data_IF_639933969988
#
_entry.id   IF_639933969988
#
_cell.length_a   1.000
_cell.length_b   1.000
_cell.length_c   1.000
_cell.angle_alpha   90.00
_cell.angle_beta   90.00
_cell.angle_gamma   90.00
#
_symmetry.space_group_name_H-M   'P 1'
#
loop_
_entity.id
_entity.type
_entity.pdbx_description
1 polymer ?
#
# COMPACT_ATOMS: atom_id res chain seq x y z
N UNK A 1 -4.96 -14.21 -5.40
CA UNK A 1 -3.45 -13.74 -6.25
C UNK A 1 -2.99 -14.98 -7.16
N UNK A 2 -2.66 -16.23 -6.92
CA UNK A 2 -1.85 -16.91 -7.52
C UNK A 2 -2.20 -16.85 -9.39
N UNK A 3 -3.44 -16.78 -9.24
CA UNK A 3 -3.63 -17.71 -10.69
C UNK A 3 -3.96 -16.29 -11.85
N UNK A 4 -4.86 -15.15 -11.20
CA UNK A 4 -4.73 -14.64 -11.83
C UNK A 4 -3.56 -13.03 -12.08
N UNK A 5 -2.84 -13.14 -10.60
CA UNK A 5 -1.44 -11.80 -10.51
C UNK A 5 -0.03 -13.03 -11.18
N UNK A 6 0.17 -13.96 -10.41
CA UNK A 6 1.47 -14.68 -10.89
C UNK A 6 1.20 -15.35 -12.23
N UNK A 7 0.87 -16.27 -12.28
CA UNK A 7 0.08 -16.87 -13.75
C UNK A 7 -0.26 -15.86 -14.86
N UNK A 8 -0.96 -14.99 -14.50
CA UNK A 8 -1.69 -14.54 -15.67
C UNK A 8 -0.42 -13.55 -15.93
N UNK A 9 0.43 -12.86 -15.37
CA UNK A 9 1.37 -12.40 -16.12
C UNK A 9 2.52 -13.07 -16.90
N UNK A 10 2.66 -14.45 -15.74
CA UNK A 10 3.54 -15.47 -16.39
C UNK A 10 3.24 -15.63 -18.16
N UNK A 11 1.72 -16.24 -18.34
CA UNK A 11 0.91 -16.15 -19.76
C UNK A 11 1.20 -15.14 -20.64
N UNK A 12 1.06 -13.79 -19.95
CA UNK A 12 1.24 -12.43 -20.70
C UNK A 12 2.38 -12.14 -21.20
N UNK A 13 3.91 -12.16 -20.23
CA UNK A 13 5.08 -12.34 -20.65
C UNK A 13 5.50 -12.85 -21.95
N UNK A 14 4.75 -14.45 -21.49
CA UNK A 14 5.48 -15.53 -22.49
C UNK A 14 4.35 -14.98 -24.09
N UNK A 15 3.54 -14.81 -24.23
CA UNK A 15 2.71 -14.36 -24.91
C UNK A 15 3.15 -13.13 -25.92
N UNK A 16 4.10 -12.24 -24.90
CA UNK A 16 4.20 -10.64 -25.59
C UNK A 16 5.66 -11.36 -26.33
N UNK A 17 6.42 -12.53 -25.91
CA UNK A 17 7.66 -12.69 -26.61
C UNK A 17 7.21 -12.57 -28.06
N UNK A 18 6.42 -12.78 -28.78
CA UNK A 18 5.96 -12.69 -29.96
C UNK A 18 5.54 -11.36 -30.94
N UNK A 19 5.47 -10.45 -29.72
CA UNK A 19 5.54 -8.61 -30.27
C UNK A 19 6.94 -7.88 -30.32
N UNK A 20 6.65 -6.88 -30.95
CA UNK A 20 7.83 -5.94 -30.41
C UNK A 20 7.16 -4.94 -29.72
N UNK A 21 8.20 -5.35 -28.25
CA UNK A 21 7.06 -4.48 -26.83
C UNK A 21 8.61 -3.76 -26.44
N UNK A 22 8.37 -2.46 -26.66
CA UNK A 22 9.20 -1.33 -26.28
C UNK A 22 9.41 -1.86 -24.24
N UNK A 23 8.22 -1.62 -23.91
CA UNK A 23 7.91 -1.97 -22.22
C UNK A 23 7.11 -2.10 -21.76
N UNK A 24 7.41 -3.10 -20.34
CA UNK A 24 6.36 -3.54 -19.84
C UNK A 24 6.62 -2.68 -18.14
N UNK A 25 5.72 -2.67 -17.82
CA UNK A 25 5.03 -1.55 -16.76
C UNK A 25 4.35 -2.35 -15.49
N UNK A 26 4.75 -2.81 -14.54
CA UNK A 26 4.12 -3.64 -14.00
C UNK A 26 4.12 -2.75 -12.63
N UNK A 27 2.88 -2.42 -12.16
CA UNK A 27 2.10 -2.04 -10.61
C UNK A 27 2.92 -2.77 -9.19
N UNK A 28 3.98 -3.18 -8.38
CA UNK A 28 3.82 -3.74 -7.52
C UNK A 28 3.25 -3.30 -6.41
N UNK A 29 4.04 -2.98 -4.93
CA UNK A 29 3.22 -2.92 -3.99
C UNK A 29 4.68 -2.56 -3.07
N UNK A 30 4.99 -1.16 -2.25
CA UNK A 30 5.69 -1.22 -1.21
C UNK A 30 5.53 -1.92 -0.29
N UNK A 31 4.07 -2.95 -0.06
CA UNK A 31 4.28 -3.66 0.92
C UNK A 31 4.85 -5.11 0.94
N UNK A 32 5.84 -4.94 -0.39
CA UNK A 32 6.76 -6.30 -0.03
C UNK A 32 7.77 -5.72 0.45
N UNK A 33 8.15 -4.70 1.16
CA UNK A 33 9.39 -4.54 1.92
C UNK A 33 8.85 -4.85 3.51
N UNK A 34 9.80 -5.11 4.44
CA UNK A 34 9.17 -4.95 6.15
C UNK A 34 9.23 -3.99 6.36
N UNK A 35 8.21 -3.38 7.33
CA UNK A 35 7.91 -2.09 8.33
C UNK A 35 9.65 -1.85 8.37
N UNK A 36 10.22 -0.13 8.39
CA UNK A 36 11.15 0.26 9.03
C UNK A 36 10.81 0.91 10.39
N UNK A 37 11.81 1.07 10.79
CA UNK A 37 11.55 1.71 12.40
C UNK A 37 11.33 3.40 12.22
N UNK A 38 10.96 4.03 13.03
CA UNK A 38 10.13 5.45 12.87
C UNK A 38 11.56 6.58 12.12
N UNK A 39 11.26 7.18 11.67
CA UNK A 39 12.40 7.97 10.53
C UNK A 39 13.58 7.03 9.82
N UNK A 40 13.13 5.94 9.82
CA UNK A 40 14.02 5.11 8.53
C UNK A 40 13.35 4.58 7.22
N UNK A 41 13.39 5.86 6.17
CA UNK A 41 12.24 5.29 5.24
C UNK A 41 13.07 3.80 4.30
N UNK A 42 11.38 3.59 4.02
CA UNK A 42 11.99 2.64 2.44
C UNK A 42 12.59 3.23 1.56
N UNK A 43 13.59 2.66 1.21
CA UNK A 43 14.16 2.60 -0.55
C UNK A 43 14.08 1.45 -1.28
N UNK A 44 14.10 1.83 -2.93
CA UNK A 44 14.74 0.83 -3.48
C UNK A 44 15.19 -0.60 -2.64
N UNK A 45 16.52 -0.48 -2.14
CA UNK A 45 17.35 -1.18 -1.90
C UNK A 45 16.74 -2.05 -0.44
N UNK A 46 15.57 -1.63 0.24
CA UNK A 46 15.57 -2.28 1.32
C UNK A 46 14.84 -3.25 0.87
N UNK A 47 15.36 -4.37 1.78
CA UNK A 47 14.81 -5.83 2.06
C UNK A 47 13.79 -5.85 1.61
N UNK A 48 13.21 -7.16 0.63
CA UNK A 48 11.93 -7.65 0.29
C UNK A 48 11.43 -8.78 0.95
N UNK A 49 10.72 -8.40 2.40
CA UNK A 49 10.42 -9.54 3.21
C UNK A 49 8.88 -9.23 3.75
N UNK A 50 8.43 -9.76 2.19
CA UNK A 50 6.74 -9.96 2.62
C UNK A 50 5.94 -10.56 3.83
N UNK A 51 5.12 -10.36 4.21
CA UNK A 51 4.44 -10.69 5.47
C UNK A 51 2.85 -11.31 5.16
N UNK A 52 2.44 -11.08 3.84
CA UNK A 52 1.09 -12.21 4.13
C UNK A 52 1.03 -12.53 2.08
N UNK A 53 -0.17 -13.33 1.71
CA UNK A 53 -0.19 -13.67 0.65
C UNK A 53 -0.47 -12.28 -0.65
N UNK A 54 -1.01 -11.14 -0.28
CA UNK A 54 -0.97 -10.36 -1.60
C UNK A 54 0.67 -9.58 -1.48
N UNK A 55 1.47 -8.85 -0.72
CA UNK A 55 2.62 -9.21 -1.23
C UNK A 55 3.34 -10.36 -1.39
N UNK A 56 3.60 -10.97 -1.05
CA UNK A 56 4.28 -12.22 -1.49
C UNK A 56 3.90 -12.56 -2.83
N UNK A 57 2.52 -12.42 -3.42
CA UNK A 57 1.90 -12.72 -4.74
C UNK A 57 2.86 -11.63 -5.65
N UNK A 58 3.08 -9.95 -5.12
CA UNK A 58 3.72 -9.74 -5.95
C UNK A 58 5.12 -9.44 -6.14
N UNK A 59 5.93 -9.89 -5.60
CA UNK A 59 7.49 -10.73 -5.20
C UNK A 59 7.50 -11.60 -5.68
N UNK A 60 6.60 -12.54 -6.07
CA UNK A 60 6.52 -13.77 -7.02
C UNK A 60 6.25 -13.33 -8.43
N UNK A 61 5.60 -12.32 -8.77
CA UNK A 61 5.47 -11.64 -10.35
C UNK A 61 6.48 -10.61 -10.41
N UNK A 62 7.30 -10.00 -9.76
CA UNK A 62 8.65 -9.22 -9.84
C UNK A 62 9.40 -10.45 -10.32
N UNK A 63 9.70 -11.70 -9.74
CA UNK A 63 10.69 -12.78 -10.10
C UNK A 63 10.46 -12.79 -11.41
N UNK A 64 9.02 -13.35 -11.90
CA UNK A 64 8.36 -13.79 -13.03
C UNK A 64 8.52 -13.00 -14.16
N UNK A 65 8.76 -11.76 -13.81
CA UNK A 65 8.99 -10.71 -15.16
C UNK A 65 10.25 -10.83 -15.77
N UNK A 66 11.16 -10.73 -14.15
CA UNK A 66 12.94 -11.00 -14.45
C UNK A 66 13.10 -12.12 -14.92
N UNK A 67 12.44 -13.12 -14.99
CA UNK A 67 13.13 -14.32 -15.73
C UNK A 67 12.51 -14.48 -17.32
N UNK A 68 11.47 -13.89 -17.36
CA UNK A 68 10.20 -14.15 -18.48
C UNK A 68 10.26 -12.69 -19.68
N UNK A 69 10.99 -11.95 -19.31
CA UNK A 69 11.41 -10.65 -19.79
C UNK A 69 11.80 -10.31 -21.41
N UNK A 70 12.92 -11.37 -21.26
CA UNK A 70 13.54 -11.76 -22.30
C UNK A 70 14.02 -10.41 -22.61
N UNK A 71 13.72 -9.59 -23.78
CA UNK A 71 14.96 -8.14 -24.56
C UNK A 71 13.51 -7.01 -23.45
N UNK A 72 12.21 -7.51 -23.65
CA UNK A 72 11.38 -6.31 -23.18
C UNK A 72 11.89 -5.49 -22.06
N UNK A 73 12.42 -4.08 -21.78
CA UNK A 73 12.82 -3.30 -20.99
C UNK A 73 11.17 -3.65 -19.99
N UNK A 74 11.76 -3.13 -18.59
CA UNK A 74 10.79 -4.06 -17.21
C UNK A 74 10.64 -2.41 -16.46
N UNK A 75 9.67 -1.76 -16.05
CA UNK A 75 9.43 -1.32 -14.87
C UNK A 75 8.84 -1.86 -13.90
N UNK A 76 9.42 -1.97 -12.28
CA UNK A 76 8.21 -2.10 -11.18
C UNK A 76 8.12 -1.06 -10.55
N UNK A 77 6.86 -0.86 -10.42
CA UNK A 77 6.78 0.51 -9.15
C UNK A 77 5.90 -0.20 -8.42
N UNK A 78 6.50 -0.42 -7.48
CA UNK A 78 6.24 -0.71 -6.00
C UNK A 78 5.47 0.38 -5.20
N UNK A 79 4.01 0.95 -5.54
CA UNK A 79 2.92 1.67 -5.07
C UNK A 79 2.47 1.56 -3.48
N UNK A 80 2.54 3.05 -3.08
CA UNK A 80 2.14 3.36 -1.77
C UNK A 80 0.67 3.07 -1.92
N UNK A 81 -0.27 3.37 -0.33
CA UNK A 81 -1.50 3.67 -0.55
C UNK A 81 -1.85 4.48 -1.33
N UNK A 82 -2.80 4.40 -2.50
CA UNK A 82 -2.98 5.00 -3.46
C UNK A 82 -4.18 5.66 -2.33
N UNK A 83 -4.76 7.04 -2.74
CA UNK A 83 -5.59 7.89 -2.49
C UNK A 83 -6.14 8.73 -3.86
N UNK A 84 -6.80 9.82 -3.27
CA UNK A 84 -8.07 10.76 -4.39
C UNK A 84 -8.63 11.38 -3.95
N UNK A 85 -9.31 12.78 -4.20
CA UNK A 85 -10.06 13.38 -4.13
C UNK A 85 -11.45 12.94 -3.72
N UNK A 86 -12.21 12.21 -4.33
CA UNK A 86 -12.95 11.45 -4.23
C UNK A 86 -13.48 10.40 -3.16
N UNK A 87 -11.65 10.14 -1.77
CA UNK A 87 -11.56 9.35 -0.93
C UNK A 87 -12.26 8.01 -1.34
N UNK A 88 -11.33 7.66 -2.42
CA UNK A 88 -11.90 6.26 -2.72
C UNK A 88 -10.62 5.00 -1.64
N UNK A 89 -9.81 5.73 -1.24
CA UNK A 89 -8.89 4.75 -0.83
C UNK A 89 -9.81 4.31 0.55
N UNK A 90 -10.10 2.98 0.76
CA UNK A 90 -10.70 2.52 2.00
C UNK A 90 -9.78 2.46 3.30
N UNK A 91 -8.64 2.62 3.67
CA UNK A 91 -8.44 2.86 4.64
C UNK A 91 -8.50 4.31 5.00
N UNK A 92 -8.04 5.12 4.60
CA UNK A 92 -8.26 6.44 4.64
C UNK A 92 -10.02 6.79 4.75
N UNK A 93 -10.46 6.20 3.97
CA UNK A 93 -12.29 7.07 4.09
C UNK A 93 -12.45 6.50 5.31
N UNK A 94 -12.39 4.99 5.42
CA UNK A 94 -12.69 4.58 6.62
C UNK A 94 -12.31 5.37 8.52
N UNK A 95 -11.31 5.44 8.05
CA UNK A 95 -10.47 6.74 9.28
C UNK A 95 -11.75 8.16 9.35
N UNK A 96 -11.51 8.54 8.17
CA UNK A 96 -12.57 9.63 8.55
C UNK A 96 -14.02 9.63 8.49
N UNK A 97 -14.79 8.59 8.35
CA UNK A 97 -15.87 8.20 8.58
C UNK A 97 -15.74 7.51 10.43
N UNK A 98 -14.76 7.10 10.72
CA UNK A 98 -15.08 7.05 12.44
C UNK A 98 -14.74 7.78 13.05
N UNK A 99 -14.13 8.95 12.25
CA UNK A 99 -13.83 10.41 13.40
C UNK A 99 -14.92 10.85 12.94
N UNK A 100 -15.49 11.44 12.18
CA UNK A 100 -16.93 11.89 11.72
C UNK A 100 -17.90 11.34 12.51
N UNK A 101 -18.14 10.18 12.52
CA UNK A 101 -19.23 9.31 13.92
C UNK A 101 -18.99 9.94 15.19
N UNK A 102 -17.80 10.02 15.02
CA UNK A 102 -17.35 9.88 16.77
C UNK A 102 -17.43 8.88 17.33
N UNK A 103 -17.26 7.57 16.40
CA UNK A 103 -16.86 5.98 17.01
C UNK A 103 -15.97 5.73 17.86
N UNK A 104 -15.98 4.71 18.45
CA UNK A 104 -14.99 4.47 19.81
C UNK A 104 -14.17 3.84 19.34
N UNK A 105 -13.94 3.17 18.08
CA UNK A 105 -13.07 3.04 17.37
C UNK A 105 -11.81 4.03 17.41
N UNK A 106 -12.24 5.46 16.96
CA UNK A 106 -11.90 6.18 16.33
C UNK A 106 -10.44 7.17 17.61
N UNK A 107 -10.56 6.60 18.78
CA UNK A 107 -10.21 7.05 19.96
C UNK A 107 -9.05 6.07 19.81
N UNK A 108 -9.54 4.62 19.72
CA UNK A 108 -8.33 3.50 20.33
C UNK A 108 -7.40 2.93 19.16
N UNK A 109 -6.04 2.52 19.36
CA UNK A 109 -5.44 2.11 18.58
C UNK A 109 -4.57 1.39 19.10
N UNK A 110 -4.48 0.13 18.67
CA UNK A 110 -3.31 -1.50 18.79
C UNK A 110 -2.21 -1.18 18.43
N UNK A 111 -1.30 -0.06 18.62
CA UNK A 111 0.08 -0.27 18.16
C UNK A 111 0.71 1.33 18.48
N UNK A 112 1.60 1.55 17.51
CA UNK A 112 2.89 2.23 17.58
C UNK A 112 1.83 3.33 16.87
N UNK A 113 1.60 4.20 17.14
CA UNK A 113 0.66 5.43 16.93
C UNK A 113 1.51 6.51 15.91
N UNK A 114 3.30 7.05 16.62
CA UNK A 114 4.15 7.22 15.80
C UNK A 114 4.69 6.89 14.47
N UNK A 115 4.19 5.18 14.11
CA UNK A 115 4.13 4.70 12.58
C UNK A 115 3.06 5.69 12.05
N UNK A 116 3.03 5.16 10.36
CA UNK A 116 2.08 5.30 9.81
C UNK A 116 2.37 4.89 8.28
N UNK A 117 1.63 5.02 7.58
CA UNK A 117 1.28 4.40 5.62
C UNK A 117 1.82 5.50 4.99
N UNK A 118 2.56 4.88 4.37
CA UNK A 118 3.10 5.90 3.55
C UNK A 118 1.88 5.57 2.29
N UNK A 119 1.64 7.11 1.58
CA UNK A 119 0.65 7.33 0.06
C UNK A 119 1.20 7.68 -0.88
N UNK A 120 0.16 8.20 -1.50
CA UNK A 120 0.45 8.60 -3.15
C UNK A 120 -1.17 8.94 -3.46
N UNK A 121 -0.65 10.46 -4.36
CA UNK A 121 -2.32 10.79 -4.54
C UNK A 121 -2.35 10.21 -6.54
N UNK A 122 -3.48 10.00 -6.69
CA UNK A 122 -3.86 9.10 -7.93
C UNK A 122 -3.00 9.76 -8.89
N UNK A 123 -3.10 11.40 -9.42
CA UNK A 123 -2.77 12.25 -9.98
C UNK A 123 -0.81 12.13 -10.52
N UNK A 124 -0.28 11.77 -9.09
CA UNK A 124 1.10 11.44 -9.11
C UNK A 124 1.73 10.52 -9.32
N UNK A 125 0.72 9.02 -9.22
CA UNK A 125 0.81 7.70 -9.76
C UNK A 125 0.68 8.00 -11.18
N UNK A 126 -0.36 8.55 -11.62
CA UNK A 126 -0.45 8.98 -13.12
C UNK A 126 0.45 9.03 -13.87
N UNK A 127 0.63 10.59 -12.72
CA UNK A 127 2.06 11.09 -13.51
C UNK A 127 3.26 10.20 -13.86
N UNK A 128 3.47 9.65 -12.42
CA UNK A 128 4.66 8.42 -12.63
C UNK A 128 4.93 7.64 -13.30
N UNK A 129 3.37 6.95 -14.08
CA UNK A 129 3.54 6.04 -14.72
C UNK A 129 3.83 6.71 -16.58
N UNK A 130 3.04 7.96 -17.02
CA UNK A 130 3.52 8.52 -17.74
C UNK A 130 4.47 8.63 -17.69
N UNK A 131 5.87 9.38 -16.86
CA UNK A 131 6.73 9.76 -17.26
C UNK A 131 7.64 8.54 -17.49
N UNK A 132 7.26 7.26 -16.80
CA UNK A 132 8.13 5.96 -17.10
C UNK A 132 7.99 5.72 -18.94
N UNK A 133 6.84 5.86 -19.12
CA UNK A 133 6.58 5.40 -20.58
C UNK A 133 7.21 6.54 -21.31
N UNK A 134 7.50 7.89 -21.73
CA UNK A 134 7.43 8.98 -22.08
C UNK A 134 9.33 8.67 -21.82
N UNK A 135 10.00 8.46 -21.16
CA UNK A 135 11.36 8.33 -20.81
C UNK A 135 12.20 6.55 -21.03
N UNK A 136 11.16 5.90 -21.43
CA UNK A 136 11.52 4.22 -21.33
C UNK A 136 12.59 3.94 -21.95
N UNK A 137 13.28 5.11 -23.36
CA UNK A 137 14.67 5.03 -23.89
C UNK A 137 15.64 5.61 -22.99
N UNK A 138 15.44 5.66 -21.79
CA UNK A 138 16.61 6.70 -21.02
C UNK A 138 16.22 5.88 -19.49
N UNK A 139 15.95 5.06 -19.07
CA UNK A 139 15.81 3.88 -18.76
C UNK A 139 16.30 3.00 -18.52
N UNK A 140 17.09 2.18 -17.37
CA UNK A 140 17.69 1.07 -17.43
C UNK A 140 17.02 -0.26 -18.32
N UNK A 141 17.33 -0.97 -18.19
CA UNK A 141 16.62 -2.16 -19.34
C UNK A 141 15.61 -2.82 -17.74
N UNK A 142 16.18 -3.08 -16.67
CA UNK A 142 15.08 -3.21 -15.49
C UNK A 142 15.21 -2.02 -14.42
N UNK A 143 14.15 -1.49 -14.07
CA UNK A 143 13.81 -0.53 -13.08
C UNK A 143 12.83 -0.77 -11.99
N UNK A 144 13.30 -0.63 -10.85
CA UNK A 144 12.56 -0.50 -9.90
C UNK A 144 12.38 0.27 -9.33
N UNK A 145 11.22 1.24 -8.97
CA UNK A 145 11.05 2.36 -8.12
C UNK A 145 10.08 2.37 -7.31
N UNK A 146 10.34 2.85 -6.07
CA UNK A 146 9.09 3.08 -4.92
C UNK A 146 8.40 5.00 -5.44
N UNK A 147 6.82 4.17 -5.27
CA UNK A 147 6.50 5.26 -5.85
C UNK A 147 5.29 5.85 -4.45
N UNK A 148 5.51 6.90 -3.87
CA UNK A 148 4.48 7.54 -2.56
C UNK A 148 5.18 8.91 -2.38
N UNK A 149 4.47 9.32 -1.60
CA UNK A 149 5.07 10.90 -0.83
C UNK A 149 6.41 10.86 -0.19
N UNK A 150 7.36 11.78 -0.57
CA UNK A 150 8.28 12.26 0.82
C UNK A 150 8.19 11.80 2.00
N UNK A 151 7.32 12.16 2.30
CA UNK A 151 6.97 12.69 4.10
C UNK A 151 5.14 11.87 4.20
N UNK A 152 5.83 11.17 5.39
CA UNK A 152 4.75 9.63 5.74
C UNK A 152 4.37 10.57 7.14
N UNK A 153 2.56 10.55 6.78
CA UNK A 153 2.10 11.09 8.18
C UNK A 153 2.11 10.09 9.09
N UNK A 154 2.22 10.54 10.43
CA UNK A 154 2.16 9.06 11.46
C UNK A 154 0.95 8.58 11.44
N UNK A 155 0.19 7.90 12.31
CA UNK A 155 -1.08 7.67 12.56
C UNK A 155 -1.39 8.64 13.50
N UNK A 156 -0.85 9.09 14.52
CA UNK A 156 -1.63 10.45 15.34
C UNK A 156 -1.84 11.88 15.09
N UNK A 157 -0.68 11.76 13.77
CA UNK A 157 -0.82 13.23 12.57
C UNK A 157 -2.08 13.03 12.26
N UNK A 158 -2.16 12.35 11.26
CA UNK A 158 -3.71 11.80 10.88
C UNK A 158 -4.58 12.38 11.46
N UNK A 159 -4.53 11.42 12.22
CA UNK A 159 -5.75 11.62 13.18
C UNK A 159 -6.16 13.14 13.55
N UNK A 160 -4.84 13.90 13.96
CA UNK A 160 -5.36 15.19 14.26
C UNK A 160 -5.87 15.98 13.19
N UNK A 161 -4.38 15.63 11.94
CA UNK A 161 -5.52 16.36 10.77
C UNK A 161 -6.92 16.36 10.53
N UNK A 162 -7.33 15.00 10.31
CA UNK A 162 -8.67 14.80 9.73
C UNK A 162 -9.60 15.69 10.83
N UNK A 163 -9.43 15.67 12.56
CA UNK A 163 -10.43 15.59 13.33
C UNK A 163 -10.24 17.20 13.53
N UNK A 164 -9.20 18.24 13.24
CA UNK A 164 -8.80 19.50 12.89
C UNK A 164 -9.49 20.09 11.88
N UNK A 165 -9.83 19.26 10.57
CA UNK A 165 -10.74 19.93 9.79
C UNK A 165 -11.92 19.55 9.63
N UNK A 166 -12.25 18.09 10.54
CA UNK A 166 -13.67 17.66 10.69
C UNK A 166 -14.28 18.70 11.90
N UNK A 167 -13.92 19.14 12.84
CA UNK A 167 -14.18 20.17 14.16
C UNK A 167 -13.70 20.77 14.55
N UNK A 168 -12.56 21.32 13.88
CA UNK A 168 -11.30 22.06 14.87
C UNK A 168 -11.21 21.85 16.14
N UNK A 169 -10.95 20.76 16.29
CA UNK A 169 -10.35 20.32 17.85
C UNK A 169 -9.49 19.26 17.42
N UNK A 170 -8.60 18.44 18.22
CA UNK A 170 -7.86 17.46 18.20
C UNK A 170 -8.49 16.00 19.06
N UNK A 171 -8.51 15.18 18.31
CA UNK A 171 -9.20 14.08 19.17
C UNK A 171 -8.16 13.19 19.40
N UNK A 172 -8.10 12.95 20.72
CA UNK A 172 -6.99 11.99 21.30
C UNK A 172 -7.12 10.72 20.77
N UNK A 173 -5.79 9.78 20.54
CA UNK A 173 -5.16 8.52 20.14
C UNK A 173 -5.31 8.31 21.42
N UNK A 174 -6.06 7.00 22.50
CA UNK A 174 -5.65 6.67 23.24
C UNK A 174 -5.10 4.78 22.98
N UNK A 175 -3.67 4.66 23.27
CA UNK A 175 -3.01 3.50 23.14
C UNK A 175 -3.67 1.91 23.96
N UNK A 176 -4.33 1.38 23.27
CA UNK A 176 -4.73 0.22 23.91
C UNK A 176 -3.78 -0.53 23.34
N UNK A 177 -3.12 -1.65 24.65
CA UNK A 177 -1.88 -3.02 24.80
C UNK A 177 -2.80 -3.65 23.64
N UNK A 178 -1.50 -4.55 22.94
CA UNK A 178 -2.27 -5.48 21.94
C UNK A 178 -3.36 -6.86 22.09
N UNK A 179 -2.68 -7.61 23.45
CA UNK A 179 -3.18 -8.45 24.20
C UNK A 179 -4.89 -7.93 24.47
N UNK A 180 -4.72 -6.54 25.12
CA UNK A 180 -6.74 -6.22 25.80
C UNK A 180 -7.42 -5.68 24.31
N UNK A 181 -6.66 -5.36 23.37
CA UNK A 181 -7.44 -5.44 22.05
C UNK A 181 -7.37 -6.49 20.97
N UNK A 182 -6.69 -8.04 21.76
CA UNK A 182 -7.06 -9.51 21.40
C UNK A 182 -8.42 -9.92 22.02
N UNK A 183 -8.34 -9.35 23.30
CA UNK A 183 -9.26 -10.51 23.77
C UNK A 183 -10.57 -9.38 23.90
N UNK A 184 -10.83 -8.37 23.27
CA UNK A 184 -11.58 -7.19 23.06
C UNK A 184 -11.83 -7.84 21.39
N UNK A 185 -11.60 -8.44 20.80
CA UNK A 185 -11.73 -8.69 19.22
C UNK A 185 -12.40 -10.26 19.33
N UNK A 186 -11.58 -11.08 20.53
CA UNK A 186 -12.58 -12.31 20.82
C UNK A 186 -13.46 -12.45 20.96
N UNK A 187 -13.89 -11.70 22.02
CA UNK A 187 -15.45 -11.29 22.24
C UNK A 187 -16.40 -10.86 21.31
N UNK A 188 -16.22 -9.64 20.62
CA UNK A 188 -16.70 -8.65 19.52
C UNK A 188 -16.97 -9.77 18.24
N UNK A 189 -15.91 -10.82 18.26
CA UNK A 189 -16.54 -12.09 17.20
C UNK A 189 -17.00 -13.68 17.51
N UNK A 190 -17.41 -13.14 19.36
CA UNK A 190 -18.09 -14.53 19.61
C UNK A 190 -19.94 -14.22 20.04
N UNK A 191 -19.54 -12.96 19.84
CA UNK A 191 -21.46 -11.91 20.29
C UNK A 191 -21.59 -11.94 19.33
N UNK A 192 -23.65 -12.96 19.60
CA UNK A 192 -24.11 -12.83 18.82
C UNK A 192 -25.01 -11.87 17.58
N UNK A 193 -24.14 -10.59 17.71
CA UNK A 193 -24.52 -9.28 17.37
C UNK A 193 -22.81 -8.89 17.17
N UNK A 194 -22.28 -9.51 16.74
CA UNK A 194 -21.00 -9.08 16.26
C UNK A 194 -20.62 -8.15 14.86
N UNK A 195 -20.39 -7.18 14.56
CA UNK A 195 -20.05 -6.95 13.27
C UNK A 195 -19.66 -8.16 12.50
N UNK A 196 -20.04 -7.95 10.90
CA UNK A 196 -19.41 -9.21 10.09
C UNK A 196 -18.17 -8.65 10.15
N UNK A 197 -17.13 -10.00 10.18
CA UNK A 197 -15.93 -9.63 9.61
C UNK A 197 -15.57 -9.31 8.45
N UNK A 198 -14.80 -7.96 8.82
CA UNK A 198 -14.05 -7.68 7.62
C UNK A 198 -12.96 -8.15 6.90
N UNK A 199 -13.47 -8.16 6.13
CA UNK A 199 -11.94 -8.74 4.94
C UNK A 199 -10.80 -8.31 5.03
#
# INVERSE_FOLDING_TARGET
YELITVKGTERLLKALQGFEVEQFIFTSTMLVHAPTRPGCPITEDSPVVPKWDYPLSKVLTEKIIHELRGNISTVVLRVAGVYDDKCHSIPISHQIQRIYEKQLEAFLFSGDTSRGSSFVHMDDLVNAISLAVDRRKELPQETVLLIGESKTLSYNDLQKQISQLLYKKNFPTIRVPKWIAKIGAWFLCHLPFGPPPFI
#
